data_IF_575641571583
#
_entry.id   IF_575641571583
#
_cell.length_a   1.000
_cell.length_b   1.000
_cell.length_c   1.000
_cell.angle_alpha   90.00
_cell.angle_beta   90.00
_cell.angle_gamma   90.00
#
_symmetry.space_group_name_H-M   'P 1'
#
loop_
_entity.id
_entity.type
_entity.pdbx_description
1 polymer ?
#
# COMPACT_ATOMS: atom_id res chain seq x y z
N UNK A 1 -24.46 -9.47 -10.64
CA UNK A 1 -23.08 -9.25 -10.07
C UNK A 1 -22.07 -10.10 -9.65
N UNK A 2 -22.22 -11.43 -8.90
CA UNK A 2 -20.91 -12.04 -9.03
C UNK A 2 -20.41 -12.11 -9.93
N UNK A 3 -20.54 -12.19 -11.48
CA UNK A 3 -19.61 -12.62 -12.70
C UNK A 3 -18.93 -11.16 -12.71
N UNK A 4 -19.10 -10.06 -12.40
CA UNK A 4 -18.44 -9.24 -12.81
C UNK A 4 -17.40 -9.32 -11.59
N UNK A 5 -18.09 -9.96 -10.35
CA UNK A 5 -16.68 -9.38 -9.13
C UNK A 5 -15.77 -11.05 -9.90
N UNK A 6 -16.09 -11.69 -10.13
CA UNK A 6 -15.43 -12.90 -10.84
C UNK A 6 -14.42 -13.19 -11.43
N UNK A 7 -14.54 -11.72 -12.62
CA UNK A 7 -13.76 -11.19 -13.62
C UNK A 7 -12.93 -10.37 -13.21
N UNK A 8 -12.86 -9.31 -12.66
CA UNK A 8 -12.02 -8.07 -11.70
C UNK A 8 -10.90 -9.12 -10.64
N UNK A 9 -11.62 -9.58 -9.93
CA UNK A 9 -10.72 -10.36 -8.16
C UNK A 9 -10.61 -11.81 -8.32
N UNK A 10 -10.97 -12.95 -9.26
CA UNK A 10 -10.78 -14.08 -8.77
C UNK A 10 -9.46 -14.40 -9.43
N UNK A 11 -9.11 -14.08 -10.67
CA UNK A 11 -7.78 -14.50 -11.19
C UNK A 11 -6.71 -13.25 -10.77
N UNK A 12 -6.04 -13.81 -10.03
CA UNK A 12 -4.22 -12.92 -9.61
C UNK A 12 -4.12 -12.49 -10.99
N UNK A 13 -3.87 -13.16 -11.85
CA UNK A 13 -3.19 -13.40 -13.81
C UNK A 13 -3.82 -12.23 -13.90
N UNK A 14 -5.17 -12.25 -14.28
CA UNK A 14 -6.07 -11.20 -14.88
C UNK A 14 -6.78 -10.25 -14.10
N UNK A 15 -6.33 -10.04 -13.01
CA UNK A 15 -6.91 -8.91 -12.21
C UNK A 15 -7.10 -7.80 -12.79
N UNK A 16 -7.25 -6.30 -12.84
CA UNK A 16 -6.82 -5.39 -13.28
C UNK A 16 -6.51 -4.55 -11.78
N UNK A 17 -5.09 -4.42 -12.15
CA UNK A 17 -3.85 -4.12 -11.55
C UNK A 17 -4.34 -2.16 -10.84
N UNK A 18 -5.06 -1.40 -11.77
CA UNK A 18 -5.33 -0.24 -11.43
C UNK A 18 -6.48 -0.50 -10.05
N UNK A 19 -7.19 -1.68 -9.66
CA UNK A 19 -7.85 -1.77 -8.77
C UNK A 19 -7.15 -1.64 -7.27
N UNK A 20 -5.83 -1.89 -7.44
CA UNK A 20 -4.82 -2.23 -6.19
C UNK A 20 -4.27 -0.70 -5.83
N UNK A 21 -4.60 0.37 -7.11
CA UNK A 21 -3.73 1.60 -6.95
C UNK A 21 -4.75 2.76 -5.14
N UNK A 22 -5.97 1.75 -4.91
CA UNK A 22 -6.80 2.56 -3.92
C UNK A 22 -5.57 2.13 -2.73
N UNK A 23 -5.20 0.42 -2.55
CA UNK A 23 -4.14 0.33 -1.52
C UNK A 23 -3.01 0.59 -1.57
N UNK A 24 -2.59 0.87 -2.92
CA UNK A 24 -1.24 1.67 -2.54
C UNK A 24 -1.34 3.04 -2.09
N UNK A 25 -1.65 3.79 -2.74
CA UNK A 25 -2.05 5.07 -2.06
C UNK A 25 -2.81 5.68 -0.76
N UNK A 26 -3.20 4.20 -0.56
CA UNK A 26 -3.53 4.03 1.02
C UNK A 26 -2.27 4.62 1.94
N UNK A 27 -1.84 5.65 2.66
CA UNK A 27 -0.93 5.57 3.74
C UNK A 27 -0.49 4.62 4.38
N UNK A 28 -1.37 3.99 5.11
CA UNK A 28 -1.17 3.37 5.72
C UNK A 28 -1.20 1.40 5.40
N UNK A 29 -1.35 1.11 4.12
CA UNK A 29 -0.91 0.14 3.34
C UNK A 29 -0.04 0.19 2.46
N UNK A 30 0.03 1.05 1.57
CA UNK A 30 1.16 1.51 0.43
C UNK A 30 1.71 0.00 -0.38
N UNK A 31 2.49 -0.30 -0.83
CA UNK A 31 2.90 -1.01 -1.90
C UNK A 31 3.33 -2.47 -1.52
N UNK A 32 3.64 -2.21 0.55
CA UNK A 32 3.84 -3.57 1.07
C UNK A 32 3.20 -4.33 1.99
N UNK A 33 2.10 -3.59 2.05
CA UNK A 33 0.36 -4.70 1.84
C UNK A 33 0.43 -5.33 0.72
N UNK A 34 0.57 -5.44 -0.45
CA UNK A 34 0.62 -6.18 -1.50
C UNK A 34 1.19 -7.54 -1.18
N UNK A 35 2.66 -7.28 -0.66
CA UNK A 35 3.40 -8.30 -0.30
C UNK A 35 3.22 -9.31 0.52
N UNK A 36 2.33 -8.55 1.73
CA UNK A 36 1.68 -8.90 2.52
C UNK A 36 0.62 -10.14 2.46
N UNK A 37 -0.38 -9.55 1.40
CA UNK A 37 -1.46 -10.07 1.00
C UNK A 37 -1.67 -11.31 -0.06
N UNK A 38 -0.91 -10.66 -0.66
CA UNK A 38 -0.45 -11.78 -2.35
C UNK A 38 -0.59 -13.49 -1.75
N UNK A 39 0.02 -13.51 -0.98
CA UNK A 39 0.76 -15.15 -0.17
C UNK A 39 -0.65 -15.45 0.17
N UNK A 40 -1.39 -15.04 0.91
CA UNK A 40 -2.70 -15.38 1.50
C UNK A 40 -3.79 -15.86 0.19
N UNK A 41 -3.59 -15.35 -0.91
CA UNK A 41 -4.71 -15.77 -1.96
C UNK A 41 -3.91 -16.71 -3.06
N UNK A 42 -2.65 -16.79 -2.88
CA UNK A 42 -1.97 -17.40 -4.08
C UNK A 42 -0.26 -17.71 -3.63
N UNK A 43 -0.21 -19.17 -4.31
CA UNK A 43 1.16 -19.59 -3.46
C UNK A 43 2.36 -19.54 -4.84
N UNK A 44 2.12 -18.76 -5.70
CA UNK A 44 3.18 -19.36 -6.95
C UNK A 44 4.10 -17.68 -6.98
N UNK A 45 4.92 -17.85 -5.91
CA UNK A 45 5.79 -16.44 -5.65
C UNK A 45 5.93 -15.82 -6.81
N UNK A 46 6.15 -16.76 -7.83
CA UNK A 46 7.24 -16.02 -8.95
C UNK A 46 5.62 -15.02 -9.72
N UNK A 47 4.38 -15.68 -9.54
CA UNK A 47 3.58 -14.80 -10.17
C UNK A 47 3.36 -13.57 -9.25
N UNK A 48 3.45 -13.78 -7.78
CA UNK A 48 3.61 -12.87 -6.99
C UNK A 48 4.19 -11.84 -7.15
N UNK A 49 5.95 -11.78 -7.34
CA UNK A 49 6.36 -10.84 -7.55
C UNK A 49 6.04 -10.16 -8.88
N UNK A 50 5.86 -11.03 -9.66
CA UNK A 50 5.46 -10.24 -10.80
C UNK A 50 4.71 -9.42 -10.73
N UNK A 51 3.44 -9.69 -10.08
CA UNK A 51 2.53 -8.81 -9.86
C UNK A 51 2.60 -7.60 -8.92
N UNK A 52 3.58 -7.31 -8.12
CA UNK A 52 3.96 -6.23 -7.09
C UNK A 52 4.62 -5.85 -7.99
N UNK A 53 5.74 -6.20 -9.24
CA UNK A 53 6.44 -5.24 -10.02
C UNK A 53 5.60 -4.71 -10.98
N UNK A 54 4.88 -5.37 -11.62
CA UNK A 54 3.79 -4.70 -12.68
C UNK A 54 2.50 -3.39 -11.96
N UNK A 55 2.18 -3.84 -10.73
CA UNK A 55 1.85 -2.88 -9.80
C UNK A 55 2.21 -1.62 -9.78
N UNK A 56 3.46 -1.48 -9.56
CA UNK A 56 4.38 -0.48 -8.63
C UNK A 56 4.86 0.12 -10.39
N UNK A 57 5.18 -0.59 -11.52
CA UNK A 57 5.80 0.26 -12.59
C UNK A 57 4.71 1.31 -13.49
N UNK A 58 2.83 0.32 -13.22
CA UNK A 58 1.78 1.09 -14.17
C UNK A 58 1.91 2.44 -13.28
N UNK A 59 2.08 2.23 -11.45
CA UNK A 59 1.64 3.31 -10.66
C UNK A 59 2.74 4.14 -11.15
N UNK A 60 4.40 4.21 -11.11
CA UNK A 60 5.22 5.06 -11.71
C UNK A 60 4.84 5.68 -12.88
N UNK A 61 4.28 4.80 -13.90
CA UNK A 61 4.05 5.35 -15.61
C UNK A 61 2.92 6.63 -14.93
N UNK A 62 1.25 6.51 -14.29
CA UNK A 62 0.53 7.18 -14.18
C UNK A 62 1.16 8.21 -13.33
N UNK A 63 2.26 8.41 -12.56
CA UNK A 63 2.91 9.39 -11.92
C UNK A 63 3.73 10.28 -12.48
N UNK A 64 4.23 9.62 -13.46
CA UNK A 64 5.41 10.48 -14.94
C UNK A 64 4.09 11.58 -15.82
N UNK A 65 3.35 10.41 -16.43
CA UNK A 65 2.35 10.90 -17.17
C UNK A 65 1.84 11.83 -16.64
N UNK A 66 1.13 11.97 -15.02
CA UNK A 66 0.43 13.42 -14.01
C UNK A 66 1.23 14.57 -14.04
N UNK A 67 2.50 14.27 -13.68
CA UNK A 67 3.99 15.03 -13.40
C UNK A 67 4.54 15.96 -14.87
N UNK A 68 4.07 15.14 -15.83
CA UNK A 68 4.71 15.84 -17.39
C UNK A 68 3.05 17.24 -17.19
N UNK A 69 2.09 16.81 -16.96
CA UNK A 69 0.87 17.93 -17.09
C UNK A 69 1.19 18.92 -16.09
N UNK A 70 1.43 18.66 -14.62
CA UNK A 70 1.38 19.41 -13.52
C UNK A 70 2.93 19.16 -12.85
N UNK A 71 4.15 19.91 -13.17
CA UNK A 71 5.41 19.96 -12.31
C UNK A 71 4.87 20.62 -11.16
N UNK A 72 4.54 21.44 -10.56
CA UNK A 72 4.13 22.26 -9.89
C UNK A 72 3.26 21.43 -8.71
N UNK A 73 2.94 20.38 -8.81
CA UNK A 73 2.01 19.06 -8.04
C UNK A 73 3.10 17.87 -7.23
N UNK A 74 4.05 17.87 -8.15
CA UNK A 74 4.76 16.95 -8.01
C UNK A 74 6.12 17.45 -6.73
N UNK A 75 6.08 18.61 -6.53
CA UNK A 75 7.35 19.04 -5.74
C UNK A 75 7.73 18.27 -4.52
N UNK A 76 9.01 17.91 -4.05
CA UNK A 76 8.86 16.86 -3.36
C UNK A 76 9.28 18.09 -1.61
N UNK A 77 8.33 18.14 -0.87
CA UNK A 77 8.46 18.65 0.69
C UNK A 77 9.39 17.53 1.31
N UNK A 78 10.19 18.31 1.96
CA UNK A 78 10.79 17.70 2.72
C UNK A 78 10.64 18.22 4.43
N UNK A 79 10.17 17.10 4.69
CA UNK A 79 9.88 17.20 6.44
C UNK A 79 9.50 16.05 6.93
N UNK A 80 10.35 15.06 7.24
CA UNK A 80 10.40 13.59 8.12
C UNK A 80 10.04 14.14 9.16
N UNK A 81 8.96 14.16 10.04
CA UNK A 81 8.83 14.00 11.22
C UNK A 81 8.38 12.84 11.69
N UNK A 82 8.92 12.20 12.64
CA UNK A 82 8.13 11.28 13.08
C UNK A 82 7.40 11.39 14.68
N UNK A 83 6.30 10.96 13.90
CA UNK A 83 4.95 10.74 15.36
C UNK A 83 5.66 9.54 16.13
N UNK A 84 5.77 9.97 17.81
CA UNK A 84 5.82 9.00 18.59
C UNK A 84 4.54 8.22 18.88
N UNK A 85 4.44 7.01 19.38
CA UNK A 85 3.34 6.21 19.29
C UNK A 85 3.42 6.35 21.19
N UNK A 86 1.80 6.51 21.18
CA UNK A 86 1.72 6.38 22.35
C UNK A 86 -0.08 5.50 22.55
N UNK A 87 -0.08 4.49 23.44
CA UNK A 87 -0.63 3.05 23.48
C UNK A 87 -1.86 3.43 23.51
N UNK A 88 -3.26 2.35 23.26
CA UNK A 88 -4.22 1.83 24.33
C UNK A 88 -5.48 2.44 23.32
N UNK A 89 -6.31 1.84 22.49
CA UNK A 89 -7.42 0.55 23.39
C UNK A 89 -7.66 -0.58 22.18
N UNK A 90 -8.23 -1.26 22.99
CA UNK A 90 -8.95 -2.69 22.39
C UNK A 90 -10.47 -2.34 21.75
N UNK A 91 -10.80 -2.60 20.83
CA UNK A 91 -11.95 -2.96 20.12
C UNK A 91 -12.32 -4.28 19.29
N UNK A 92 -13.06 -5.15 20.41
CA UNK A 92 -13.76 -6.39 19.83
C UNK A 92 -14.77 -6.13 19.01
N UNK A 93 -14.21 -6.72 17.59
CA UNK A 93 -15.15 -7.29 16.74
C UNK A 93 -14.16 -8.20 15.37
N UNK A 94 -14.40 -9.22 14.95
CA UNK A 94 -13.82 -10.30 14.39
C UNK A 94 -12.19 -10.56 13.85
N UNK A 95 -11.71 -11.29 14.28
CA UNK A 95 -10.87 -12.57 14.87
C UNK A 95 -10.06 -12.58 13.41
N UNK A 96 -10.71 -12.50 11.81
CA UNK A 96 -9.66 -12.37 11.00
C UNK A 96 -9.36 -10.88 10.14
N UNK A 97 -9.47 -10.35 10.68
CA UNK A 97 -8.97 -9.01 9.94
C UNK A 97 -7.98 -8.25 10.76
N UNK A 98 -8.19 -8.04 12.48
CA UNK A 98 -7.34 -8.17 13.43
C UNK A 98 -6.39 -8.52 13.35
N UNK A 99 -6.25 -9.48 13.00
CA UNK A 99 -4.94 -10.46 13.28
C UNK A 99 -4.42 -10.60 12.03
N UNK A 100 -4.77 -9.86 10.70
CA UNK A 100 -3.69 -9.79 9.56
C UNK A 100 -3.41 -8.41 9.85
N UNK A 101 -4.00 -7.57 10.10
CA UNK A 101 -3.59 -5.99 10.45
C UNK A 101 -2.73 -6.68 11.67
N UNK A 102 -2.30 -7.16 12.93
CA UNK A 102 -1.64 -7.06 13.92
C UNK A 102 -0.42 -8.04 13.33
N UNK A 103 -0.62 -8.80 11.99
CA UNK A 103 0.84 -9.48 11.69
C UNK A 103 1.09 -8.45 10.52
N UNK A 104 0.85 -7.74 9.83
CA UNK A 104 1.17 -7.13 8.71
C UNK A 104 1.92 -5.56 9.77
N UNK A 105 1.44 -5.67 10.77
CA UNK A 105 2.32 -3.71 11.40
C UNK A 105 3.85 -4.77 12.02
N UNK A 106 3.50 -5.85 12.57
CA UNK A 106 4.70 -6.63 12.53
C UNK A 106 5.89 -6.68 11.68
N UNK A 107 5.60 -7.64 10.43
CA UNK A 107 6.35 -7.18 9.55
C UNK A 107 7.05 -5.98 9.00
N UNK A 108 6.02 -5.01 9.15
CA UNK A 108 6.03 -3.65 9.20
C UNK A 108 7.53 -2.99 9.92
N UNK A 109 7.41 -3.40 11.20
CA UNK A 109 9.05 -3.21 12.39
C UNK A 109 10.04 -3.32 11.67
N UNK A 110 10.27 -4.52 11.25
CA UNK A 110 11.35 -5.22 10.39
C UNK A 110 12.01 -4.76 9.27
N UNK A 111 11.48 -4.21 8.00
CA UNK A 111 12.01 -3.42 7.13
C UNK A 111 12.44 -2.22 7.16
N UNK A 112 13.61 -1.92 6.60
CA UNK A 112 14.02 -0.42 6.79
C UNK A 112 15.45 -0.32 5.84
N UNK A 113 15.31 0.98 5.20
CA UNK A 113 16.29 1.61 4.51
C UNK A 113 16.51 1.21 3.09
N UNK A 114 16.28 2.14 1.55
CA UNK A 114 16.59 2.00 0.38
C UNK A 114 16.98 3.55 -0.07
N UNK A 115 17.22 4.03 -0.78
CA UNK A 115 17.81 5.15 -1.63
C UNK A 115 16.55 5.46 -2.60
N UNK A 116 15.94 6.96 -2.00
CA UNK A 116 14.92 7.66 -3.30
C UNK A 116 15.38 8.00 -3.91
N UNK A 117 15.06 8.42 -5.38
CA UNK A 117 14.90 8.56 -6.62
C UNK A 117 13.48 9.12 -7.03
N UNK A 118 12.46 9.24 -7.00
CA UNK A 118 11.69 10.05 -7.12
C UNK A 118 10.52 10.29 -6.08
N UNK A 119 9.20 11.27 -6.10
CA UNK A 119 7.92 11.35 -4.72
C UNK A 119 7.54 10.11 -4.79
N UNK A 120 7.22 8.83 -5.74
CA UNK A 120 6.48 7.88 -5.39
C UNK A 120 7.86 6.96 -4.68
N UNK A 121 9.11 6.89 -5.26
CA UNK A 121 9.99 5.96 -4.64
C UNK A 121 10.04 6.49 -2.97
N UNK A 122 9.52 8.03 -2.70
CA UNK A 122 9.25 8.77 -1.64
C UNK A 122 8.33 8.09 -0.38
N UNK A 123 7.12 8.33 -1.03
CA UNK A 123 5.91 8.26 -0.67
C UNK A 123 5.95 6.81 -0.36
N UNK A 124 6.21 5.79 -1.30
CA UNK A 124 6.94 4.36 -0.53
C UNK A 124 7.60 3.82 0.85
N UNK A 125 8.69 4.80 0.65
CA UNK A 125 9.71 4.38 1.38
C UNK A 125 9.58 5.17 2.54
N UNK A 126 8.52 6.24 2.59
CA UNK A 126 8.06 6.73 3.82
C UNK A 126 7.02 6.31 4.64
N UNK A 127 7.43 6.27 6.71
CA UNK A 127 6.91 5.47 7.06
C UNK A 127 5.49 5.72 6.57
N UNK A 128 4.62 4.05 6.66
CA UNK A 128 3.02 4.05 6.46
C UNK A 128 2.49 4.67 7.93
N UNK A 129 1.36 5.51 7.95
CA UNK A 129 0.23 5.85 8.86
C UNK A 129 0.15 4.51 9.49
N UNK A 130 -0.41 4.85 10.87
CA UNK A 130 -1.16 3.73 11.86
C UNK A 130 -2.35 3.00 11.47
N UNK A 131 -2.88 1.62 11.04
CA UNK A 131 -4.29 1.86 10.55
C UNK A 131 -5.06 1.85 11.62
N UNK A 132 -4.93 1.43 12.63
CA UNK A 132 -5.23 1.43 14.26
C UNK A 132 -5.38 3.09 14.57
N UNK A 133 -4.91 3.98 13.78
CA UNK A 133 -4.91 5.20 14.27
C UNK A 133 -7.19 5.65 14.27
N UNK A 134 -7.83 5.90 14.93
CA UNK A 134 -8.84 6.05 14.97
C UNK A 134 -9.14 7.57 14.49
N UNK A 135 -7.76 8.61 14.30
CA UNK A 135 -8.00 10.03 13.99
C UNK A 135 -7.37 10.39 12.27
N UNK A 136 -7.11 9.02 12.26
CA UNK A 136 -6.45 9.28 10.71
C UNK A 136 -7.74 9.99 9.65
N UNK A 137 -7.79 11.08 8.88
CA UNK A 137 -8.29 11.35 8.02
C UNK A 137 -7.08 11.60 6.22
N UNK A 138 -7.83 11.00 5.63
CA UNK A 138 -6.96 11.18 4.45
C UNK A 138 -6.84 12.80 4.03
N UNK A 139 -7.55 13.09 4.06
CA UNK A 139 -8.20 14.58 3.52
C UNK A 139 -7.67 15.88 4.06
N UNK A 140 -6.70 15.82 5.55
CA UNK A 140 -6.44 16.91 6.47
C UNK A 140 -4.87 16.24 5.94
#
# INVERSE_FOLDING_TARGET
>A
MKKKIDKYWLNLKDMNKILLFAVVLDPRYKLLYLDFFFPKLQKDKELLARMVKEVNKIFLKLYHEYNEVDPLATQPSIDVTRPKVDNLVEIDEEVSQAANMKQFMMLRKEKDVFEIRDEVDKYLLEASEDPTNPKFNVSD
#
